data_IF_131299285840
#
_entry.id   IF_131299285840
#
_cell.length_a   1.000
_cell.length_b   1.000
_cell.length_c   1.000
_cell.angle_alpha   90.00
_cell.angle_beta   90.00
_cell.angle_gamma   90.00
#
_symmetry.space_group_name_H-M   'P 1'
#
loop_
_entity.id
_entity.type
_entity.pdbx_description
1 polymer ?
#
# COMPACT_ATOMS: atom_id res chain seq x y z
N UNK A 1 -16.99 13.94 -10.48
CA UNK A 1 -15.89 14.52 -10.83
C UNK A 1 -14.80 13.37 -10.98
N UNK A 2 -15.46 12.04 -10.86
CA UNK A 2 -14.95 10.73 -11.80
C UNK A 2 -14.92 11.01 -13.22
N UNK A 3 -15.86 11.47 -13.84
CA UNK A 3 -15.47 12.26 -15.36
C UNK A 3 -14.67 12.86 -15.60
N UNK A 4 -13.92 13.50 -15.34
CA UNK A 4 -13.10 14.69 -15.14
C UNK A 4 -11.51 14.27 -15.59
N UNK A 5 -11.23 12.85 -14.22
CA UNK A 5 -10.27 12.17 -14.24
C UNK A 5 -10.18 11.03 -14.96
N UNK A 6 -11.33 11.01 -15.83
CA UNK A 6 -11.29 9.87 -16.84
C UNK A 6 -10.25 10.29 -17.85
N UNK A 7 -10.15 11.24 -18.16
CA UNK A 7 -9.46 12.27 -19.08
C UNK A 7 -7.86 12.54 -18.71
N UNK A 8 -7.20 11.64 -19.56
CA UNK A 8 -5.34 12.02 -19.58
C UNK A 8 -5.24 13.36 -19.29
N UNK A 9 -5.34 14.47 -18.27
CA UNK A 9 -4.43 15.64 -17.85
C UNK A 9 -3.41 15.87 -17.24
N UNK A 10 -2.09 16.25 -17.03
CA UNK A 10 -1.42 16.74 -16.60
C UNK A 10 -2.07 17.40 -15.17
N UNK A 11 -2.92 18.67 -16.07
CA UNK A 11 -3.52 19.49 -15.28
C UNK A 11 -4.39 18.94 -14.11
N UNK A 12 -4.89 17.57 -14.00
CA UNK A 12 -5.88 16.94 -13.19
C UNK A 12 -4.55 16.53 -11.82
N UNK A 13 -3.40 17.03 -12.16
CA UNK A 13 -2.56 16.93 -10.34
C UNK A 13 -3.41 17.42 -9.22
N UNK A 14 -3.28 19.29 -9.85
CA UNK A 14 -3.92 20.56 -9.57
C UNK A 14 -4.83 20.11 -8.62
N UNK A 15 -6.02 19.47 -9.20
CA UNK A 15 -7.54 19.23 -8.69
C UNK A 15 -7.04 18.03 -7.47
N UNK A 16 -6.08 17.03 -8.01
CA UNK A 16 -6.10 15.91 -6.88
C UNK A 16 -5.60 16.40 -5.68
N UNK A 17 -4.70 17.24 -5.57
CA UNK A 17 -4.11 18.04 -4.48
C UNK A 17 -4.73 19.06 -3.82
N UNK A 18 -5.69 19.72 -4.44
CA UNK A 18 -6.65 20.39 -3.80
C UNK A 18 -7.46 19.17 -3.15
N UNK A 19 -8.33 18.42 -3.60
CA UNK A 19 -9.27 17.04 -3.26
C UNK A 19 -8.33 16.60 -2.34
N UNK A 20 -7.46 16.27 -1.94
CA UNK A 20 -6.37 15.43 -0.82
C UNK A 20 -6.24 16.39 -0.07
N UNK A 21 -6.09 17.80 0.02
CA UNK A 21 -5.78 18.33 1.23
C UNK A 21 -7.03 19.02 1.67
N UNK A 22 -8.27 19.09 1.07
CA UNK A 22 -9.90 18.86 1.37
C UNK A 22 -10.60 17.98 2.25
N UNK A 23 -10.12 16.46 1.66
CA UNK A 23 -9.94 15.44 2.41
C UNK A 23 -9.29 15.12 4.03
N UNK A 24 -8.47 16.53 4.27
CA UNK A 24 -7.45 16.18 5.37
C UNK A 24 -7.71 17.23 6.41
N UNK A 25 -8.34 18.06 5.65
CA UNK A 25 -8.66 19.35 6.82
C UNK A 25 -9.63 18.93 8.02
N UNK A 26 -10.86 18.03 7.49
CA UNK A 26 -11.36 17.39 8.56
C UNK A 26 -10.61 17.17 10.03
N UNK A 27 -9.48 16.21 9.34
CA UNK A 27 -8.50 15.70 10.67
C UNK A 27 -7.92 16.50 11.32
N UNK A 28 -7.32 17.84 10.35
CA UNK A 28 -6.88 18.76 11.03
C UNK A 28 -7.29 19.30 12.17
N UNK A 29 -8.62 19.55 11.94
CA UNK A 29 -9.55 20.43 13.08
C UNK A 29 -9.40 19.19 14.14
N UNK A 30 -9.64 18.02 13.90
CA UNK A 30 -9.80 17.34 15.25
C UNK A 30 -8.98 16.33 15.85
N UNK A 31 -7.44 17.28 14.99
CA UNK A 31 -6.02 15.93 15.61
C UNK A 31 -5.93 16.17 17.08
N UNK A 32 -5.68 15.04 17.59
CA UNK A 32 -4.97 15.57 19.02
C UNK A 32 -3.75 16.10 19.17
N UNK A 33 -3.16 16.80 20.13
CA UNK A 33 -2.51 17.93 20.44
C UNK A 33 -0.93 16.87 19.96
N UNK A 34 -0.41 15.76 20.17
CA UNK A 34 0.44 15.24 20.21
C UNK A 34 -0.24 14.14 19.07
N UNK A 35 0.54 14.19 18.05
CA UNK A 35 0.73 12.47 16.90
C UNK A 35 1.85 11.83 16.98
N UNK A 36 1.94 10.68 17.81
CA UNK A 36 2.68 9.87 17.54
C UNK A 36 3.26 9.58 16.30
N UNK A 37 4.69 9.51 15.87
CA UNK A 37 5.26 9.45 15.09
C UNK A 37 6.14 8.19 14.86
N UNK A 38 6.03 6.84 14.08
CA UNK A 38 7.14 5.91 14.73
C UNK A 38 7.62 5.45 13.46
N UNK A 39 8.79 6.59 13.12
CA UNK A 39 9.65 6.23 11.83
C UNK A 39 9.79 4.75 11.50
N UNK A 40 10.61 4.34 12.39
CA UNK A 40 11.16 3.13 12.24
C UNK A 40 10.48 2.16 13.44
N UNK A 41 10.54 0.67 13.50
CA UNK A 41 10.29 -0.59 14.38
C UNK A 41 11.10 -0.04 15.20
N UNK A 42 10.75 -0.81 16.99
CA UNK A 42 12.20 -0.21 18.20
C UNK A 42 13.59 -0.74 17.61
N UNK A 43 13.83 -2.06 16.80
CA UNK A 43 14.77 -2.30 16.90
C UNK A 43 15.90 -1.14 15.79
N UNK A 44 15.42 -0.65 15.02
CA UNK A 44 16.55 0.71 13.97
C UNK A 44 17.13 1.81 15.55
N UNK A 45 16.04 1.93 16.43
CA UNK A 45 16.31 3.25 17.60
C UNK A 45 17.21 2.19 18.71
N UNK A 46 17.64 1.27 18.53
CA UNK A 46 19.18 0.72 19.03
C UNK A 46 19.85 0.57 18.44
N UNK A 47 20.09 1.35 16.93
CA UNK A 47 21.62 1.76 16.25
C UNK A 47 21.59 3.41 16.46
N UNK A 48 20.69 3.95 16.44
CA UNK A 48 20.54 5.18 16.62
C UNK A 48 19.38 6.25 17.30
N UNK A 49 19.70 5.79 19.00
CA UNK A 49 18.63 6.64 20.28
C UNK A 49 18.35 8.28 19.56
N UNK A 50 17.73 8.30 18.87
CA UNK A 50 16.92 9.19 18.14
C UNK A 50 15.53 9.15 18.46
N UNK A 51 14.82 9.97 19.43
CA UNK A 51 13.51 9.90 20.22
C UNK A 51 12.85 10.66 19.10
N UNK A 52 12.41 10.38 17.73
CA UNK A 52 11.65 11.17 16.73
C UNK A 52 10.33 10.90 16.97
N UNK A 53 9.85 10.34 18.09
CA UNK A 53 8.20 10.65 18.73
C UNK A 53 7.23 11.55 18.47
N UNK A 54 7.35 12.75 19.01
CA UNK A 54 7.29 13.89 18.83
C UNK A 54 7.76 15.43 17.39
N UNK A 55 8.60 14.67 16.82
CA UNK A 55 9.59 15.57 15.91
C UNK A 55 8.62 16.30 15.01
N UNK A 56 7.46 16.37 14.93
CA UNK A 56 6.78 17.48 13.87
C UNK A 56 5.41 17.57 14.94
N UNK A 57 4.77 19.01 14.36
CA UNK A 57 3.54 18.96 14.40
C UNK A 57 2.28 18.35 14.09
N UNK A 58 1.39 18.25 14.59
CA UNK A 58 0.25 17.30 14.06
C UNK A 58 -0.05 18.09 12.29
N UNK A 59 -0.17 19.26 12.39
CA UNK A 59 -0.56 20.39 10.75
C UNK A 59 0.77 19.62 9.90
N UNK A 60 2.08 19.71 10.33
CA UNK A 60 3.16 19.44 9.71
C UNK A 60 3.15 17.79 9.29
N UNK A 61 2.48 16.58 9.91
CA UNK A 61 3.38 15.46 10.01
C UNK A 61 2.02 15.56 9.02
N UNK A 62 0.24 15.88 9.02
CA UNK A 62 -0.40 15.54 7.92
C UNK A 62 0.41 15.98 6.68
N UNK A 63 0.53 16.89 6.94
CA UNK A 63 1.14 17.71 5.23
C UNK A 63 1.98 16.53 4.57
N UNK A 64 3.07 16.40 5.71
CA UNK A 64 4.22 15.89 4.74
C UNK A 64 3.46 14.26 4.27
N UNK A 65 2.14 13.78 5.09
CA UNK A 65 1.68 12.67 4.76
C UNK A 65 1.30 12.97 3.10
N UNK A 66 0.25 14.09 3.39
CA UNK A 66 -0.57 14.78 1.90
C UNK A 66 0.59 14.51 0.84
N UNK A 67 1.90 14.73 1.39
CA UNK A 67 3.11 14.64 0.16
C UNK A 67 3.24 13.62 -0.24
N UNK A 68 3.22 12.12 0.57
CA UNK A 68 3.35 11.63 0.01
C UNK A 68 2.64 10.52 -0.40
N UNK A 69 1.52 10.54 -0.38
CA UNK A 69 0.05 10.11 -1.29
C UNK A 69 -0.26 10.39 -2.08
N UNK A 70 0.31 12.10 -2.31
CA UNK A 70 0.24 12.30 -3.56
C UNK A 70 1.18 12.03 -4.81
N UNK A 71 2.59 11.67 -4.27
CA UNK A 71 3.84 10.91 -5.19
C UNK A 71 3.19 9.59 -5.13
N UNK A 72 2.99 9.09 -4.20
CA UNK A 72 2.14 7.61 -4.52
C UNK A 72 1.01 7.51 -5.17
N UNK A 73 0.00 7.99 -5.00
CA UNK A 73 -1.25 8.62 -6.47
C UNK A 73 -0.48 8.26 -7.90
N UNK A 74 0.67 9.25 -8.18
CA UNK A 74 0.45 9.78 -9.40
C UNK A 74 1.67 8.59 -9.73
N UNK A 75 2.54 7.54 -8.72
CA UNK A 75 3.21 6.52 -9.30
C UNK A 75 2.58 5.36 -9.65
N UNK A 76 1.06 4.95 -8.86
CA UNK A 76 0.34 4.27 -8.79
C UNK A 76 -0.47 4.43 -10.35
N UNK A 77 -0.83 5.48 -10.71
CA UNK A 77 -1.26 5.87 -12.00
C UNK A 77 -0.33 5.96 -12.88
N UNK A 78 1.01 6.10 -13.42
CA UNK A 78 2.20 6.21 -13.86
C UNK A 78 2.15 4.33 -14.13
N UNK A 79 1.97 3.78 -13.34
CA UNK A 79 2.09 2.18 -13.17
C UNK A 79 1.23 1.56 -13.98
N UNK A 80 -0.03 1.98 -13.31
CA UNK A 80 -1.38 1.57 -14.20
C UNK A 80 -1.45 1.93 -15.63
N UNK A 81 -1.36 3.06 -15.98
CA UNK A 81 -0.84 3.10 -17.59
C UNK A 81 0.18 2.68 -18.14
N UNK A 82 1.57 2.54 -17.66
CA UNK A 82 2.92 1.95 -18.73
C UNK A 82 2.67 0.33 -18.73
N UNK A 83 1.59 -0.08 -17.80
CA UNK A 83 1.51 -1.83 -18.36
C UNK A 83 0.23 -1.70 -18.63
N UNK A 84 -0.82 -0.43 -19.56
CA UNK A 84 -1.58 -0.44 -19.63
C UNK A 84 -3.15 -1.46 -19.30
N UNK A 85 -3.03 -1.20 -17.97
CA UNK A 85 -3.97 -2.11 -17.31
C UNK A 85 -5.76 -2.20 -17.19
N UNK A 86 -5.68 -0.78 -17.68
CA UNK A 86 -7.06 -0.09 -18.20
C UNK A 86 -7.51 -0.06 -19.21
N UNK A 87 -6.39 -0.52 -20.38
CA UNK A 87 -6.81 -0.22 -21.89
C UNK A 87 -6.61 1.06 -22.01
N UNK A 88 -6.77 2.10 -21.83
CA UNK A 88 -6.60 3.40 -22.04
C UNK A 88 -5.95 4.53 -21.13
N UNK A 89 -5.07 5.49 -21.54
CA UNK A 89 -4.25 6.06 -20.25
C UNK A 89 -5.66 7.01 -19.91
N UNK A 90 -5.80 7.05 -18.30
CA UNK A 90 -6.54 7.45 -17.52
C UNK A 90 -5.49 8.03 -15.83
N UNK A 91 -6.18 9.18 -15.53
CA UNK A 91 -5.97 9.42 -14.56
C UNK A 91 -6.69 9.40 -13.13
N UNK A 92 -7.32 8.06 -13.20
CA UNK A 92 -8.36 7.54 -12.04
C UNK A 92 -8.13 7.24 -11.24
N UNK A 93 -6.96 5.97 -11.34
CA UNK A 93 -5.51 5.39 -10.56
C UNK A 93 -5.31 6.62 -9.32
N UNK A 94 -4.96 7.72 -9.59
CA UNK A 94 -4.22 8.42 -9.06
C UNK A 94 -5.21 9.05 -7.74
N UNK A 95 -6.54 9.18 -8.49
CA UNK A 95 -7.42 9.61 -8.02
C UNK A 95 -8.53 8.67 -6.77
N UNK A 96 -8.15 7.43 -7.10
CA UNK A 96 -8.69 6.17 -6.09
C UNK A 96 -7.84 6.05 -5.05
N UNK A 97 -6.62 6.71 -5.11
CA UNK A 97 -5.58 5.89 -4.64
C UNK A 97 -5.82 7.36 -3.24
N UNK A 98 -5.90 8.44 -3.47
CA UNK A 98 -6.38 9.45 -2.61
C UNK A 98 -7.23 9.40 -1.87
N UNK A 99 -8.71 9.22 -2.71
CA UNK A 99 -9.71 8.80 -1.70
C UNK A 99 -9.71 7.54 -1.03
N UNK A 100 -8.97 6.26 -1.38
CA UNK A 100 -8.86 5.60 -0.19
C UNK A 100 -7.49 5.61 0.72
N UNK A 101 -6.38 6.37 0.11
CA UNK A 101 -5.40 6.82 1.86
C UNK A 101 -6.15 7.63 2.74
N UNK A 102 -7.35 8.03 2.52
CA UNK A 102 -8.54 9.23 3.11
C UNK A 102 -9.46 8.31 4.18
N UNK A 103 -9.43 7.06 3.17
CA UNK A 103 -10.54 6.66 4.43
C UNK A 103 -10.38 6.37 5.37
N UNK A 104 -9.46 6.25 6.61
CA UNK A 104 -9.63 5.98 8.18
C UNK A 104 -8.71 7.26 8.48
N UNK A 105 -9.05 8.04 9.74
CA UNK A 105 -8.03 8.90 10.62
C UNK A 105 -6.57 8.44 10.51
N UNK A 106 -6.02 7.11 10.92
CA UNK A 106 -4.88 6.99 11.22
C UNK A 106 -3.69 7.21 9.68
N UNK A 107 -4.56 7.09 8.95
CA UNK A 107 -3.73 7.20 7.18
C UNK A 107 -3.53 8.42 7.10
N UNK A 108 -4.18 9.18 7.51
CA UNK A 108 -4.21 10.83 7.22
C UNK A 108 -2.77 11.60 8.07
N UNK A 109 -2.18 10.66 8.99
CA UNK A 109 -0.94 10.63 9.61
C UNK A 109 0.49 9.76 8.48
N UNK A 110 1.46 10.25 9.31
CA UNK A 110 3.03 9.68 8.87
C UNK A 110 2.99 8.71 9.54
N UNK A 111 3.59 7.50 8.64
CA UNK A 111 3.44 5.82 9.55
C UNK A 111 4.76 5.35 8.67
N UNK A 112 5.17 4.25 9.38
CA UNK A 112 6.44 3.53 8.38
C UNK A 112 5.60 2.66 7.61
N UNK A 113 4.28 2.11 7.37
CA UNK A 113 3.34 1.42 6.58
C UNK A 113 3.44 2.52 5.10
N UNK A 114 3.06 3.74 5.79
CA UNK A 114 2.83 4.11 4.41
C UNK A 114 4.37 4.76 3.90
N UNK A 115 5.30 4.61 3.88
CA UNK A 115 6.45 4.77 3.61
C UNK A 115 6.80 3.46 2.91
N UNK A 116 6.37 2.76 3.26
CA UNK A 116 6.67 1.32 2.82
C UNK A 116 6.07 1.24 1.08
N UNK A 117 4.70 1.69 1.43
CA UNK A 117 4.09 1.86 -0.02
C UNK A 117 4.67 2.17 -1.30
N UNK A 118 5.68 3.14 -1.19
CA UNK A 118 6.66 3.71 -1.91
C UNK A 118 7.80 2.49 -2.51
N UNK A 119 8.03 1.57 -1.71
CA UNK A 119 8.58 -0.04 -1.37
C UNK A 119 7.67 -0.84 -2.59
N UNK A 120 6.43 -0.78 -2.28
CA UNK A 120 5.41 -1.82 -2.84
C UNK A 120 5.13 -1.50 -3.99
N UNK A 121 5.38 -0.23 -4.28
CA UNK A 121 4.86 0.22 -5.76
C UNK A 121 6.04 0.26 -6.62
N UNK A 122 7.25 0.07 -6.12
CA UNK A 122 8.46 0.11 -6.69
C UNK A 122 8.43 -1.66 -6.85
N UNK A 123 8.13 -2.43 -5.92
CA UNK A 123 8.33 -4.11 -5.80
C UNK A 123 6.93 -4.43 -7.49
N UNK A 124 6.24 -3.67 -7.37
CA UNK A 124 5.13 -3.83 -8.29
C UNK A 124 5.88 -4.16 -9.36
N UNK A 125 6.08 -2.62 -10.03
CA UNK A 125 6.91 -2.28 -11.22
C UNK A 125 7.71 -3.51 -11.61
N UNK A 126 8.55 -4.10 -10.85
CA UNK A 126 9.83 -5.03 -11.25
C UNK A 126 9.30 -6.53 -11.47
N UNK A 127 8.10 -6.66 -10.10
CA UNK A 127 7.26 -7.76 -10.63
C UNK A 127 6.58 -7.99 -12.05
N UNK A 128 6.36 -6.55 -12.43
CA UNK A 128 5.15 -6.76 -13.55
C UNK A 128 5.81 -6.71 -14.68
N UNK A 129 7.63 -6.31 -14.85
CA UNK A 129 8.51 -6.65 -15.61
C UNK A 129 9.16 -8.07 -15.69
N UNK A 130 8.64 -9.23 -15.24
CA UNK A 130 9.10 -10.33 -15.34
C UNK A 130 8.13 -10.81 -16.42
N UNK A 131 7.44 -10.19 -16.51
CA UNK A 131 6.45 -10.70 -17.91
C UNK A 131 7.45 -10.59 -19.41
N UNK A 132 8.01 -9.82 -19.43
CA UNK A 132 9.16 -8.89 -20.72
C UNK A 132 10.28 -8.91 -20.64
N UNK A 133 10.86 -9.14 -19.23
CA UNK A 133 12.10 -9.31 -19.01
C UNK A 133 13.41 -10.31 -19.10
N UNK A 134 14.35 -10.38 -19.35
CA UNK A 134 15.08 -11.43 -19.63
C UNK A 134 15.84 -12.00 -18.63
N UNK A 135 16.61 -11.33 -17.84
CA UNK A 135 17.26 -11.34 -16.84
C UNK A 135 16.07 -10.94 -15.39
N UNK A 136 15.44 -11.95 -15.19
CA UNK A 136 14.54 -12.31 -13.63
C UNK A 136 15.39 -12.70 -12.86
N UNK A 137 16.67 -13.37 -12.74
CA UNK A 137 17.78 -13.33 -11.16
C UNK A 137 18.30 -12.16 -11.08
N UNK A 138 18.44 -11.58 -11.80
CA UNK A 138 18.99 -9.78 -11.12
C UNK A 138 17.45 -9.38 -10.51
N UNK A 139 16.46 -9.16 -11.25
CA UNK A 139 15.57 -8.99 -10.80
C UNK A 139 15.14 -9.56 -9.68
N UNK A 140 14.64 -10.97 -9.72
CA UNK A 140 14.35 -11.10 -8.27
C UNK A 140 15.22 -11.15 -7.18
N UNK A 141 16.65 -11.03 -7.23
CA UNK A 141 17.71 -10.59 -6.09
C UNK A 141 17.16 -8.83 -5.43
N UNK A 142 17.16 -8.08 -6.31
CA UNK A 142 16.92 -6.72 -6.05
C UNK A 142 15.13 -6.95 -5.53
N UNK A 143 14.28 -7.75 -5.84
CA UNK A 143 12.64 -7.85 -4.74
C UNK A 143 13.39 -7.97 -3.52
N UNK A 144 14.63 -9.15 -3.48
CA UNK A 144 14.67 -9.91 -2.10
C UNK A 144 15.20 -8.50 -1.28
N UNK A 145 16.00 -7.40 -1.80
CA UNK A 145 16.51 -6.38 -1.16
C UNK A 145 15.98 -5.61 -0.64
N UNK A 146 14.80 -5.40 -1.94
CA UNK A 146 13.66 -4.21 -1.68
C UNK A 146 12.58 -4.98 -0.06
N UNK A 147 12.30 -5.84 0.11
CA UNK A 147 11.52 -6.51 0.75
C UNK A 147 12.19 -6.37 2.13
N UNK A 148 13.45 -7.04 1.70
CA UNK A 148 14.47 -6.52 3.94
C UNK A 148 14.14 -5.36 3.80
N UNK A 149 14.85 -4.49 2.89
CA UNK A 149 14.82 -3.17 3.28
C UNK A 149 13.63 -2.58 3.67
N UNK A 150 12.54 -3.05 3.58
CA UNK A 150 10.88 -2.75 3.65
C UNK A 150 10.92 -3.46 5.26
N UNK A 151 11.39 -4.46 5.47
CA UNK A 151 11.25 -5.09 6.39
C UNK A 151 11.80 -4.57 7.78
N UNK A 152 12.91 -3.46 7.35
CA UNK A 152 13.63 -2.80 8.15
C UNK A 152 12.61 -1.24 8.68
N UNK A 153 11.95 -1.10 8.12
CA UNK A 153 11.41 0.23 8.29
C UNK A 153 10.09 0.01 8.60
N UNK A 154 9.41 -1.25 8.46
CA UNK A 154 7.85 -1.97 8.61
C UNK A 154 8.29 -3.57 9.10
N UNK A 155 8.72 -4.52 10.00
CA UNK A 155 8.71 -5.60 10.11
C UNK A 155 7.62 -6.27 8.90
N UNK A 156 6.38 -6.58 9.37
CA UNK A 156 5.70 -7.25 8.51
C UNK A 156 5.43 -7.07 7.36
N UNK A 157 6.40 -6.14 6.13
CA UNK A 157 6.32 -6.13 5.05
C UNK A 157 7.24 -7.20 4.76
N UNK A 158 7.98 -8.19 5.72
CA UNK A 158 8.19 -9.16 5.36
C UNK A 158 7.47 -10.38 4.20
N UNK A 159 5.90 -9.99 4.57
CA UNK A 159 5.21 -11.29 3.83
C UNK A 159 5.04 -10.55 2.60
N UNK A 160 5.92 -9.34 2.42
CA UNK A 160 5.63 -8.73 0.18
C UNK A 160 6.67 -10.45 -0.31
N UNK A 161 7.67 -10.95 0.49
CA UNK A 161 8.08 -11.97 0.14
C UNK A 161 7.46 -13.39 -0.81
N UNK A 162 6.49 -13.53 0.18
CA UNK A 162 5.47 -14.41 -0.75
C UNK A 162 4.61 -13.74 -2.00
N UNK A 163 4.73 -12.21 -1.68
CA UNK A 163 4.25 -11.70 -3.48
C UNK A 163 5.80 -11.72 -4.37
N UNK A 164 6.90 -12.02 -4.12
CA UNK A 164 7.98 -12.19 -4.91
C UNK A 164 7.49 -13.48 -5.18
N UNK A 165 7.22 -14.46 -4.57
CA UNK A 165 7.23 -15.67 -5.22
C UNK A 165 5.93 -16.66 -6.04
N UNK A 166 4.92 -15.31 -5.61
CA UNK A 166 3.88 -15.55 -5.94
C UNK A 166 4.31 -14.77 -7.87
N UNK A 167 4.70 -13.81 -7.99
CA UNK A 167 5.61 -13.07 -9.34
C UNK A 167 5.97 -13.79 -9.81
N UNK A 168 6.94 -14.71 -9.68
CA UNK A 168 7.90 -15.66 -10.09
C UNK A 168 6.42 -17.30 -10.77
N UNK A 169 5.66 -17.70 -9.93
CA UNK A 169 4.75 -18.29 -10.58
C UNK A 169 3.96 -18.22 -11.81
N UNK A 170 3.29 -17.21 -11.34
CA UNK A 170 2.40 -16.10 -11.85
C UNK A 170 3.25 -15.84 -13.50
N UNK A 171 4.28 -15.64 -13.34
CA UNK A 171 5.17 -14.47 -14.91
C UNK A 171 5.88 -15.19 -15.60
N UNK A 172 6.68 -16.26 -14.65
CA UNK A 172 7.80 -17.05 -15.17
C UNK A 172 7.67 -18.71 -15.12
N UNK A 173 8.34 -19.86 -16.17
CA UNK A 173 8.14 -20.85 -15.99
C UNK A 173 9.26 -20.79 -14.53
N UNK A 174 8.73 -22.57 -13.71
CA UNK A 174 9.15 -22.15 -12.34
C UNK A 174 10.76 -22.78 -12.48
N UNK A 175 12.07 -21.95 -12.16
CA UNK A 175 13.40 -21.76 -12.56
C UNK A 175 14.30 -21.50 -10.77
N UNK A 176 14.79 -22.75 -9.92
CA UNK A 176 14.63 -22.66 -8.82
C UNK A 176 15.88 -21.46 -8.39
N UNK A 177 17.19 -21.10 -9.17
CA UNK A 177 17.91 -20.12 -9.59
C UNK A 177 16.76 -18.87 -9.32
N UNK A 178 16.34 -17.98 -9.69
CA UNK A 178 15.06 -17.18 -9.45
C UNK A 178 14.76 -16.78 -8.24
N UNK A 179 14.52 -18.26 -7.28
CA UNK A 179 13.78 -18.26 -6.11
C UNK A 179 15.05 -18.05 -5.22
N UNK A 180 15.80 -18.56 -5.63
CA UNK A 180 17.24 -18.76 -4.72
C UNK A 180 17.96 -17.04 -4.86
N UNK A 181 17.76 -16.50 -5.64
CA UNK A 181 18.15 -15.32 -5.70
C UNK A 181 17.43 -14.40 -4.97
N UNK A 182 16.00 -14.28 -4.58
CA UNK A 182 15.23 -13.54 -3.98
C UNK A 182 15.58 -13.63 -2.83
N UNK A 183 15.51 -14.72 -2.00
CA UNK A 183 16.36 -14.83 -0.91
C UNK A 183 17.85 -14.73 -0.81
N UNK A 184 18.46 -14.98 -1.45
CA UNK A 184 19.79 -14.72 -1.18
C UNK A 184 19.64 -12.60 -1.27
N UNK A 185 18.83 -12.01 -1.67
CA UNK A 185 19.33 -10.49 -2.25
C UNK A 185 18.29 -10.26 -0.55
N UNK A 186 17.18 -11.05 0.05
CA UNK A 186 17.07 -10.69 1.62
C UNK A 186 18.09 -10.85 2.75
N UNK A 187 18.71 -11.77 2.58
CA UNK A 187 19.95 -12.58 3.39
C UNK A 187 21.25 -11.40 3.15
N UNK A 188 21.72 -11.22 2.07
CA UNK A 188 22.77 -9.84 1.34
C UNK A 188 22.47 -8.66 2.70
N UNK A 189 21.49 -7.73 2.91
CA UNK A 189 20.71 -6.78 3.71
C UNK A 189 20.99 -6.96 5.25
N UNK A 190 20.43 -8.30 5.62
CA UNK A 190 20.59 -8.88 6.92
C UNK A 190 21.38 -9.13 7.54
N UNK A 191 22.55 -9.95 6.56
CA UNK A 191 23.52 -10.40 6.95
C UNK A 191 24.81 -9.07 6.88
N UNK A 192 24.81 -8.07 6.09
CA UNK A 192 25.30 -6.86 6.73
C UNK A 192 24.68 -6.07 7.80
N UNK A 193 23.58 -6.21 8.20
CA UNK A 193 23.01 -5.52 9.35
C UNK A 193 23.45 -6.52 10.30
N UNK A 194 23.40 -8.05 10.12
CA UNK A 194 23.86 -8.68 11.36
C UNK A 194 25.64 -8.47 12.28
N UNK A 195 26.44 -8.51 11.14
CA UNK A 195 28.30 -7.49 11.08
C UNK A 195 27.97 -6.39 11.70
N UNK A 196 27.09 -5.39 11.55
CA UNK A 196 26.73 -4.20 12.15
C UNK A 196 26.81 -4.49 13.69
N UNK A 197 25.84 -5.34 14.01
CA UNK A 197 25.72 -5.45 15.59
C UNK A 197 26.44 -5.96 15.90
N UNK A 198 27.11 -7.27 14.98
CA UNK A 198 27.97 -7.57 15.82
C UNK A 198 29.46 -6.99 16.56
N UNK A 199 29.65 -6.01 15.40
CA UNK A 199 30.88 -5.64 15.45
C UNK A 199 30.67 -4.12 16.32
N UNK A 200 29.67 -3.64 17.03
CA UNK A 200 29.09 -2.71 17.90
C UNK A 200 28.70 -3.42 19.43
N UNK A 201 29.58 -5.29 19.36
CA UNK A 201 29.03 -5.79 20.94
C UNK A 201 27.90 -5.89 21.00
N UNK A 202 26.68 -5.57 20.16
CA UNK A 202 24.93 -5.90 20.58
C UNK A 202 24.40 -6.94 19.60
N UNK A 203 25.04 -7.64 19.34
CA UNK A 203 24.63 -9.33 18.34
C UNK A 203 23.51 -9.79 19.20
N UNK A 204 23.28 -10.10 20.61
CA UNK A 204 22.13 -10.74 21.25
C UNK A 204 20.73 -9.74 20.82
N UNK A 205 20.52 -8.83 20.49
CA UNK A 205 19.68 -7.26 20.12
C UNK A 205 19.43 -7.76 18.60
N UNK A 206 20.21 -8.66 17.56
CA UNK A 206 19.50 -9.02 16.31
C UNK A 206 18.45 -9.72 16.43
N UNK A 207 18.72 -10.66 17.18
CA UNK A 207 17.69 -11.81 17.34
C UNK A 207 16.29 -10.96 17.85
N UNK A 208 16.12 -10.00 18.22
CA UNK A 208 14.88 -9.52 19.22
C UNK A 208 14.24 -8.99 17.90
N UNK A 209 14.61 -8.16 16.73
CA UNK A 209 14.37 -7.70 15.37
C UNK A 209 12.99 -9.17 14.83
N UNK A 210 13.15 -10.62 15.29
CA UNK A 210 12.56 -11.29 14.98
C UNK A 210 11.39 -11.78 15.94
N UNK A 211 11.77 -11.22 17.29
CA UNK A 211 10.64 -11.67 18.35
C UNK A 211 9.49 -11.69 18.25
N UNK A 212 9.08 -10.33 17.19
CA UNK A 212 7.43 -10.39 17.25
C UNK A 212 6.89 -11.45 16.32
N UNK A 213 7.48 -11.71 15.29
CA UNK A 213 6.96 -12.89 14.64
C UNK A 213 6.64 -14.33 15.65
N UNK A 214 6.71 -14.25 16.67
CA UNK A 214 6.54 -15.42 17.48
C UNK A 214 5.43 -15.12 18.24
N UNK A 215 5.01 -13.86 18.09
CA UNK A 215 3.58 -13.33 19.16
C UNK A 215 2.61 -14.18 18.45
N UNK A 216 1.74 -14.35 19.95
CA UNK A 216 0.62 -15.21 19.91
C UNK A 216 -0.42 -14.11 18.91
N UNK A 217 -1.50 -14.76 18.36
CA UNK A 217 -2.43 -14.03 18.10
C UNK A 217 -3.25 -13.14 19.48
N UNK A 218 -3.73 -12.24 18.50
CA UNK A 218 -4.76 -11.41 19.59
C UNK A 218 -6.23 -11.80 19.94
N UNK A 219 -6.01 -12.61 21.09
CA UNK A 219 -6.99 -13.23 21.52
C UNK A 219 -9.08 -12.61 21.48
N UNK A 220 -8.73 -11.75 21.09
CA UNK A 220 -9.77 -10.79 21.20
C UNK A 220 -9.77 -9.29 20.10
N UNK A 221 -10.05 -9.72 19.05
CA UNK A 221 -10.37 -8.38 18.15
C UNK A 221 -11.44 -7.50 18.47
N UNK A 222 -11.51 -6.51 19.57
CA UNK A 222 -13.08 -6.06 19.69
C UNK A 222 -13.55 -4.98 18.25
N UNK A 223 -14.39 -4.90 17.64
CA UNK A 223 -14.71 -5.01 16.50
C UNK A 223 -15.73 -3.63 16.85
N UNK A 224 -15.57 -2.69 16.99
CA UNK A 224 -17.08 -1.75 17.15
C UNK A 224 -17.73 -1.48 15.35
N UNK A 225 -18.41 -2.10 15.38
CA UNK A 225 -19.47 -2.68 14.21
C UNK A 225 -19.57 -1.06 13.40
N UNK A 226 -19.85 -0.14 13.77
CA UNK A 226 -20.44 1.38 14.12
C UNK A 226 -18.67 1.59 13.25
N UNK A 227 -18.09 1.50 13.84
CA UNK A 227 -16.39 2.14 13.46
C UNK A 227 -16.18 1.59 11.97
N UNK A 228 -16.56 0.97 11.19
CA UNK A 228 -16.48 -0.19 10.17
C UNK A 228 -17.23 0.63 8.97
N UNK A 229 -18.41 0.97 9.35
CA UNK A 229 -19.58 0.95 8.17
C UNK A 229 -18.82 1.77 6.91
N UNK A 230 -17.75 2.82 6.78
CA UNK A 230 -16.96 2.88 6.03
C UNK A 230 -16.54 1.86 4.79
N UNK A 231 -16.68 0.88 5.36
CA UNK A 231 -15.82 -0.19 4.36
C UNK A 231 -17.10 -0.55 3.06
N UNK A 232 -18.19 -0.50 3.93
CA UNK A 232 -19.38 -0.74 2.88
C UNK A 232 -19.49 0.02 1.70
N UNK A 233 -19.41 1.02 1.06
CA UNK A 233 -18.89 1.50 -0.09
C UNK A 233 -17.71 0.88 -0.95
N UNK A 234 -16.61 0.57 -0.14
CA UNK A 234 -15.49 -0.10 -0.21
C UNK A 234 -16.01 -1.33 -0.33
N UNK A 235 -16.81 -2.26 -0.02
CA UNK A 235 -17.05 -3.67 -0.61
C UNK A 235 -17.91 -4.13 -1.40
N UNK A 236 -18.75 -3.16 -1.67
CA UNK A 236 -19.71 -2.68 -3.25
C UNK A 236 -19.08 -2.51 -4.19
N UNK A 237 -17.83 -1.69 -3.92
CA UNK A 237 -17.10 -1.49 -4.65
C UNK A 237 -16.07 -2.41 -6.02
N UNK A 238 -15.65 -3.40 -4.77
CA UNK A 238 -14.83 -4.44 -4.86
C UNK A 238 -15.82 -5.39 -5.54
N UNK A 239 -17.04 -5.41 -5.22
CA UNK A 239 -18.19 -6.69 -5.43
C UNK A 239 -18.45 -6.54 -6.94
N UNK A 240 -18.67 -4.86 -7.13
CA UNK A 240 -18.69 -4.56 -8.36
C UNK A 240 -17.43 -4.93 -9.36
N UNK A 241 -16.51 -4.13 -8.64
CA UNK A 241 -14.90 -4.84 -9.94
C UNK A 241 -15.32 -6.59 -10.00
N UNK A 242 -15.30 -6.93 -9.31
CA UNK A 242 -15.07 -8.48 -9.50
C UNK A 242 -16.15 -9.08 -10.69
N UNK A 243 -17.95 -8.08 -10.95
CA UNK A 243 -18.63 -8.43 -11.78
C UNK A 243 -17.50 -7.88 -13.01
N UNK A 244 -17.65 -6.82 -13.18
CA UNK A 244 -16.52 -6.06 -13.95
C UNK A 244 -15.35 -7.04 -14.85
N UNK A 245 -14.58 -7.57 -13.90
CA UNK A 245 -13.24 -7.92 -13.98
C UNK A 245 -13.81 -9.16 -14.83
N UNK A 246 -15.04 -10.03 -14.45
CA UNK A 246 -15.55 -11.39 -15.10
C UNK A 246 -15.58 -11.25 -16.75
N UNK A 247 -16.56 -9.79 -16.99
CA UNK A 247 -17.29 -9.36 -17.79
C UNK A 247 -15.86 -8.97 -18.73
N UNK A 248 -15.08 -8.41 -18.76
CA UNK A 248 -13.79 -7.84 -19.61
C UNK A 248 -12.73 -8.98 -19.37
N UNK A 249 -12.37 -9.70 -18.53
CA UNK A 249 -11.05 -10.76 -18.21
C UNK A 249 -10.85 -11.58 -19.07
N UNK A 250 -11.54 -12.42 -20.21
CA UNK A 250 -11.11 -12.88 -21.93
C UNK A 250 -11.07 -11.75 -22.96
N UNK A 251 -11.25 -10.47 -22.71
CA UNK A 251 -11.11 -9.49 -23.68
C UNK A 251 -9.86 -8.61 -23.11
N UNK A 252 -8.98 -9.12 -22.35
CA UNK A 252 -7.82 -8.56 -21.77
C UNK A 252 -6.39 -9.08 -22.20
N UNK A 253 -5.08 -8.12 -22.54
CA UNK A 253 -4.07 -9.16 -22.62
C UNK A 253 -3.70 -9.81 -21.74
N UNK A 254 -2.85 -11.22 -21.97
CA UNK A 254 -2.09 -11.94 -21.47
C UNK A 254 -1.61 -11.07 -20.08
N UNK A 255 -0.95 -10.13 -19.92
CA UNK A 255 0.25 -9.60 -19.37
C UNK A 255 -0.56 -8.60 -18.55
N UNK A 256 -1.93 -8.09 -18.93
CA UNK A 256 -3.00 -7.13 -18.12
C UNK A 256 -3.31 -8.26 -16.92
N UNK A 257 -4.18 -9.69 -17.74
CA UNK A 257 -4.90 -10.57 -16.47
C UNK A 257 -3.92 -10.81 -15.67
N UNK A 258 -2.47 -11.34 -15.94
CA UNK A 258 -1.65 -11.95 -14.72
C UNK A 258 -1.09 -10.40 -13.95
N UNK A 259 -1.33 -9.12 -14.18
CA UNK A 259 -1.16 -8.08 -13.30
C UNK A 259 -1.99 -8.04 -12.67
N UNK A 260 -3.47 -8.25 -12.99
CA UNK A 260 -4.21 -7.95 -12.31
C UNK A 260 -4.40 -9.16 -10.68
N UNK A 261 -4.06 -10.64 -11.29
CA UNK A 261 -4.23 -11.74 -10.64
C UNK A 261 -3.06 -11.38 -9.34
N UNK A 262 -1.84 -10.61 -10.14
CA UNK A 262 -0.87 -10.70 -8.79
C UNK A 262 -1.06 -9.47 -7.81
N UNK A 263 -1.77 -8.15 -8.30
CA UNK A 263 -2.62 -7.28 -7.18
C UNK A 263 -3.21 -7.76 -6.55
N UNK A 264 -4.15 -8.77 -6.82
CA UNK A 264 -5.02 -9.48 -6.03
C UNK A 264 -4.28 -10.36 -4.71
N UNK A 265 -3.60 -10.95 -5.66
CA UNK A 265 -2.76 -11.66 -4.22
C UNK A 265 -1.64 -10.15 -3.26
N UNK A 266 -1.49 -9.41 -3.51
CA UNK A 266 -0.87 -8.92 -2.87
C UNK A 266 -1.77 -8.09 -1.76
N UNK A 267 -2.98 -7.79 -2.12
CA UNK A 267 -4.21 -7.51 -1.25
C UNK A 267 -4.32 -7.83 -0.70
N UNK A 268 -4.11 -9.88 -0.81
CA UNK A 268 -4.59 -10.65 0.31
C UNK A 268 -3.38 -10.30 1.30
N UNK A 269 -2.21 -10.36 0.49
CA UNK A 269 -0.74 -10.38 1.90
C UNK A 269 -1.05 -9.70 2.42
N UNK A 270 -1.26 -8.02 1.89
CA UNK A 270 -0.97 -7.03 2.50
C UNK A 270 -1.89 -6.90 3.82
N UNK A 271 -3.35 -7.47 3.14
CA UNK A 271 -4.59 -7.61 4.07
C UNK A 271 -4.65 -8.68 5.38
N UNK A 272 -3.46 -9.55 4.87
CA UNK A 272 -2.73 -10.38 6.10
C UNK A 272 -1.91 -10.35 6.99
N UNK A 273 -0.77 -9.31 6.61
CA UNK A 273 0.37 -9.00 6.96
C UNK A 273 0.05 -8.70 8.72
N UNK A 274 -0.82 -7.90 8.97
CA UNK A 274 -0.80 -7.06 10.18
C UNK A 274 -1.01 -8.27 11.57
N UNK A 275 -1.32 -9.23 10.96
CA UNK A 275 -0.78 -10.58 11.70
C UNK A 275 0.51 -10.44 12.60
N UNK A 276 1.53 -10.29 12.39
CA UNK A 276 2.46 -10.20 12.81
C UNK A 276 2.73 -9.08 14.60
N UNK A 277 1.68 -8.04 14.12
CA UNK A 277 1.79 -7.35 15.29
C UNK A 277 1.05 -7.70 16.69
N UNK A 278 1.85 -7.79 18.06
CA UNK A 278 0.69 -7.86 19.28
C UNK A 278 -0.42 -6.95 19.05
N UNK A 279 -0.43 -5.65 18.72
CA UNK A 279 -1.67 -4.76 18.80
C UNK A 279 -2.32 -4.63 17.35
N UNK A 280 -3.56 -5.03 17.10
CA UNK A 280 -4.01 -4.61 15.95
C UNK A 280 -4.20 -3.03 15.50
N UNK A 281 -3.69 -2.31 14.70
CA UNK A 281 -3.89 -1.35 14.38
C UNK A 281 -4.07 -1.14 12.91
N UNK A 282 -5.19 -0.10 12.09
CA UNK A 282 -5.77 0.24 11.03
C UNK A 282 -4.91 0.47 10.38
N UNK A 283 -3.64 2.06 10.71
CA UNK A 283 -2.77 1.80 10.02
C UNK A 283 -1.73 0.85 8.96
N UNK A 284 -1.89 -0.58 9.30
CA UNK A 284 -1.68 -1.49 8.88
C UNK A 284 -2.08 -1.68 6.86
N UNK A 285 -3.60 -0.98 7.36
CA UNK A 285 -4.01 -1.40 5.99
C UNK A 285 -3.58 -0.66 4.63
N UNK A 286 -2.94 0.32 5.36
CA UNK A 286 -3.25 1.44 4.44
C UNK A 286 -1.45 0.69 3.32
N UNK A 287 -1.44 -0.55 3.10
CA UNK A 287 -0.76 -0.80 2.01
C UNK A 287 -1.43 -1.23 1.05
N UNK A 288 -2.85 -1.99 1.69
CA UNK A 288 -3.44 -2.34 0.94
C UNK A 288 -4.58 -1.56 -0.19
N UNK A 289 -4.15 0.16 0.00
CA UNK A 289 -4.78 1.01 -0.72
C UNK A 289 -4.40 0.93 -2.22
N UNK A 290 -2.26 0.73 -1.92
CA UNK A 290 -2.24 -0.13 -3.55
C UNK A 290 -3.01 -0.45 -4.60
N UNK A 291 -3.04 -1.85 -4.33
CA UNK A 291 -3.62 -2.72 -5.31
C UNK A 291 -5.49 -1.98 -5.00
N UNK A 292 -6.05 -2.11 -4.42
CA UNK A 292 -7.33 -1.23 -4.24
C UNK A 292 -7.61 -0.04 -5.29
N UNK A 293 -6.52 1.13 -4.77
CA UNK A 293 -6.76 2.31 -5.81
C UNK A 293 -6.94 1.61 -7.50
N UNK A 294 -6.21 0.10 -8.18
CA UNK A 294 -5.61 0.06 -9.24
C UNK A 294 -7.67 -0.71 -9.59
N UNK A 295 -7.58 -1.51 -8.26
CA UNK A 295 -9.47 -2.39 -8.71
C UNK A 295 -10.76 -1.32 -8.70
N UNK A 296 -10.76 -0.18 -7.80
CA UNK A 296 -11.13 0.76 -8.33
C UNK A 296 -11.44 1.57 -9.03
N UNK A 297 -10.34 2.05 -9.86
CA UNK A 297 -9.86 3.02 -11.55
C UNK A 297 -10.83 1.49 -12.24
N UNK A 298 -10.01 0.52 -12.16
CA UNK A 298 -10.97 -0.53 -13.14
C UNK A 298 -12.38 -0.24 -13.11
N UNK A 299 -13.29 -0.34 -12.10
CA UNK A 299 -14.36 -0.49 -11.89
C UNK A 299 -15.06 0.85 -12.51
N UNK A 300 -14.32 1.99 -12.34
CA UNK A 300 -15.14 3.36 -12.73
C UNK A 300 -14.24 3.69 -14.09
N UNK A 301 -13.70 3.22 -14.25
CA UNK A 301 -13.31 3.29 -15.73
C UNK A 301 -14.14 2.64 -16.98
N UNK A 302 -14.74 0.93 -16.29
CA UNK A 302 -15.46 0.61 -17.03
C UNK A 302 -17.01 0.54 -16.99
N UNK A 303 -17.54 1.54 -15.93
CA UNK A 303 -18.78 2.05 -15.44
C UNK A 303 -19.18 2.98 -16.88
N UNK A 304 -20.65 2.82 -17.14
CA UNK A 304 -21.40 3.50 -18.49
C UNK A 304 -22.27 4.34 -17.73
N UNK A 305 -23.18 3.62 -16.33
CA UNK A 305 -24.14 4.48 -15.86
C UNK A 305 -23.48 6.10 -15.00
N UNK A 306 -23.38 6.93 -15.70
CA UNK A 306 -23.20 8.47 -15.52
C UNK A 306 -23.69 8.77 -14.04
N UNK A 307 -24.99 9.03 -13.84
CA UNK A 307 -25.29 8.61 -12.42
C UNK A 307 -25.14 7.56 -11.08
N UNK A 308 -24.87 6.64 -11.64
CA UNK A 308 -24.98 5.49 -10.51
C UNK A 308 -23.44 5.56 -10.34
N UNK A 309 -21.97 5.53 -10.80
CA UNK A 309 -20.93 5.84 -10.59
C UNK A 309 -20.92 7.18 -9.86
N UNK A 310 -21.14 8.13 -10.23
CA UNK A 310 -20.88 9.32 -9.44
C UNK A 310 -21.54 9.54 -8.23
N UNK A 311 -22.67 8.88 -8.54
CA UNK A 311 -23.56 9.11 -6.73
C UNK A 311 -22.77 7.74 -6.02
N UNK A 312 -22.37 6.69 -6.62
CA UNK A 312 -21.45 5.60 -5.62
C UNK A 312 -20.00 6.24 -4.89
N UNK A 313 -18.98 6.96 -5.95
CA UNK A 313 -17.87 7.54 -5.82
C UNK A 313 -18.16 9.19 -4.38
N UNK A 314 -19.40 9.68 -4.76
CA UNK A 314 -19.84 11.05 -3.78
C UNK A 314 -20.38 10.05 -2.51
N UNK A 315 -20.91 9.11 -2.34
CA UNK A 315 -21.19 8.04 -1.25
C UNK A 315 -19.85 7.67 -0.42
N UNK A 316 -18.66 7.28 -1.14
CA UNK A 316 -17.68 7.10 -0.67
C UNK A 316 -16.84 8.55 -0.30
N UNK A 317 -16.81 9.47 -0.66
CA UNK A 317 -16.67 10.38 -0.10
C UNK A 317 -17.34 11.17 1.20
N UNK A 318 -18.71 10.77 1.19
CA UNK A 318 -19.47 11.38 2.11
C UNK A 318 -19.33 10.41 3.42
N UNK A 319 -18.69 9.32 3.38
CA UNK A 319 -18.82 8.12 4.77
C UNK A 319 -17.28 8.35 4.71
N UNK A 320 -15.82 8.86 4.11
CA UNK A 320 -14.94 9.83 4.35
C UNK A 320 -15.00 10.88 5.55
N UNK A 321 -15.55 11.71 4.83
CA UNK A 321 -15.96 12.57 5.77
C UNK A 321 -16.85 12.66 7.26
N UNK A 322 -17.41 11.71 7.15
CA UNK A 322 -18.80 11.25 8.36
C UNK A 322 -17.62 10.81 9.11
N UNK A 323 -17.12 9.65 9.20
CA UNK A 323 -16.12 9.39 9.99
C UNK A 323 -15.08 9.86 10.27
N UNK A 324 -14.52 10.86 9.61
CA UNK A 324 -13.52 11.86 10.28
C UNK A 324 -14.09 12.79 11.73
N UNK A 325 -15.30 13.09 11.37
CA UNK A 325 -16.10 13.97 12.39
C UNK A 325 -16.82 12.96 13.60
N UNK A 326 -16.99 12.22 13.38
CA UNK A 326 -17.81 11.07 14.02
C UNK A 326 -16.52 10.54 14.75
N UNK A 327 -16.92 10.13 16.61
CA UNK A 327 -15.62 8.91 17.03
C UNK A 327 -16.91 8.21 17.53
N UNK A 328 -16.85 6.69 17.27
CA UNK A 328 -17.68 6.10 18.36
C UNK A 328 -16.69 5.06 18.96
#
# INVERSE_FOLDING_TARGET
MVNFFKLYNPLSILWLAILLYLLRIGFIVSAPDKVEFIFVEPFARLLVPVTYEYAFSPALNVFLAGILVLGQAVLVNYFVNHYNLLGKPTFLPALMYVTIASLFKPFMILSAPLICNFLLIWMLFKLASFYKGDDAKSTAYDLGIIVAIGSLIYLPFIFMFLAVWIGLIIFRPFSWREWVSAVLGYVTVFFFLAVIYYLSGRFGNFFRIWAPLGSKFPNAVRINYLNYLVLVPVLVILALYFIKLQQNFYKSYVQVRKCLQLLFFVLLIAGLSFYIKAEFNLVHFIMCVVPLAVFFSYYFHNATKRWFYEGLYLLLLISIVYFQFNTF
#
